data_IF_926765965112
#
_entry.id   IF_926765965112
#
_cell.length_a   1.000
_cell.length_b   1.000
_cell.length_c   1.000
_cell.angle_alpha   90.00
_cell.angle_beta   90.00
_cell.angle_gamma   90.00
#
_symmetry.space_group_name_H-M   'P 1'
#
loop_
_entity.id
_entity.type
_entity.pdbx_description
1 polymer ?
#
# COMPACT_ATOMS: atom_id res chain seq x y z
N UNK A 1 6.50 -16.23 16.31
CA UNK A 1 5.60 -15.47 16.11
C UNK A 1 5.57 -16.24 14.38
N UNK A 2 4.29 -16.82 14.69
CA UNK A 2 4.14 -17.99 13.01
C UNK A 2 3.43 -16.69 11.88
N UNK A 3 4.75 -16.23 11.30
CA UNK A 3 4.67 -15.34 9.89
C UNK A 3 3.43 -15.96 8.98
N UNK A 4 2.64 -15.24 8.91
CA UNK A 4 1.83 -15.15 7.71
C UNK A 4 1.95 -15.26 6.51
N UNK A 5 1.76 -16.80 5.41
CA UNK A 5 2.34 -16.87 4.01
C UNK A 5 1.69 -15.47 3.31
N UNK A 6 1.92 -14.98 1.96
CA UNK A 6 1.17 -14.24 1.14
C UNK A 6 -0.37 -14.23 0.74
N UNK A 7 -0.09 -15.28 0.73
CA UNK A 7 -1.62 -16.23 0.31
C UNK A 7 -2.72 -15.67 1.33
N UNK A 8 -2.62 -15.60 2.97
CA UNK A 8 -3.42 -15.51 4.25
C UNK A 8 -3.39 -13.85 4.33
N UNK A 9 -2.40 -13.41 3.86
CA UNK A 9 -2.40 -11.83 4.03
C UNK A 9 -3.21 -11.05 2.54
N UNK A 10 -3.26 -11.88 1.76
CA UNK A 10 -3.49 -11.53 0.25
C UNK A 10 -5.55 -11.89 0.89
N UNK A 11 -5.48 -12.75 1.25
CA UNK A 11 -6.89 -13.11 1.87
C UNK A 11 -7.61 -12.57 3.36
N UNK A 12 -6.79 -11.93 3.62
CA UNK A 12 -7.06 -11.06 4.89
C UNK A 12 -7.45 -9.53 4.28
N UNK A 13 -6.35 -8.88 3.58
CA UNK A 13 -6.80 -7.83 2.79
C UNK A 13 -8.04 -7.68 1.69
N UNK A 14 -8.20 -8.76 1.31
CA UNK A 14 -9.54 -9.03 0.37
C UNK A 14 -10.66 -8.80 0.86
N UNK A 15 -10.79 -9.96 2.33
CA UNK A 15 -11.90 -9.89 2.89
C UNK A 15 -12.19 -8.52 3.36
N UNK A 16 -11.14 -7.62 4.03
CA UNK A 16 -11.39 -6.17 4.62
C UNK A 16 -12.13 -5.00 3.44
N UNK A 17 -11.53 -5.52 2.66
CA UNK A 17 -12.00 -4.56 1.11
C UNK A 17 -13.44 -5.12 0.71
N UNK A 18 -13.63 -6.20 0.65
CA UNK A 18 -14.86 -6.19 0.39
C UNK A 18 -16.06 -6.31 1.80
N UNK A 19 -15.27 -6.23 2.60
CA UNK A 19 -16.13 -6.18 3.89
C UNK A 19 -16.24 -4.29 3.89
N UNK A 20 -15.49 -3.17 3.41
CA UNK A 20 -15.81 -1.93 3.75
C UNK A 20 -16.18 -1.84 2.44
N UNK A 21 -16.47 -2.14 1.29
CA UNK A 21 -17.18 -2.20 0.34
C UNK A 21 -19.06 -2.67 0.65
N UNK A 22 -19.19 -3.61 1.24
CA UNK A 22 -20.65 -3.41 1.61
C UNK A 22 -20.58 -2.30 3.07
N UNK A 23 -20.26 -2.05 3.47
CA UNK A 23 -20.54 -1.17 4.70
C UNK A 23 -20.48 0.29 3.87
N UNK A 24 -19.95 1.07 3.76
CA UNK A 24 -19.48 2.45 2.81
C UNK A 24 -19.44 2.82 1.36
N UNK A 25 -20.30 1.56 0.11
CA UNK A 25 -19.68 1.68 -0.90
C UNK A 25 -18.21 1.38 -1.84
N UNK A 26 -18.35 1.15 -2.86
CA UNK A 26 -17.58 0.82 -3.78
C UNK A 26 -16.49 2.27 -3.82
N UNK A 27 -17.16 2.92 -4.37
CA UNK A 27 -16.34 4.33 -4.52
C UNK A 27 -15.69 5.20 -3.31
N UNK A 28 -16.40 5.22 -2.38
CA UNK A 28 -15.60 5.56 -0.93
C UNK A 28 -14.43 4.39 -0.64
N UNK A 29 -14.82 3.61 -0.90
CA UNK A 29 -13.77 2.15 -0.01
C UNK A 29 -12.43 2.29 -1.19
N UNK A 30 -12.19 2.58 -2.29
CA UNK A 30 -11.28 2.72 -3.22
C UNK A 30 -10.56 3.83 -2.61
N UNK A 31 -11.36 4.84 -2.26
CA UNK A 31 -10.53 6.49 -2.27
C UNK A 31 -9.86 6.35 -0.87
N UNK A 32 -10.49 5.20 0.51
CA UNK A 32 -9.71 4.98 1.23
C UNK A 32 -8.54 4.31 1.04
N UNK A 33 -8.76 3.27 0.20
CA UNK A 33 -7.63 2.27 -0.11
C UNK A 33 -6.70 2.98 -0.39
N UNK A 34 -7.05 3.92 -1.75
CA UNK A 34 -6.18 5.11 -2.47
C UNK A 34 -4.93 5.68 -1.76
N UNK A 35 -5.97 6.51 -0.51
CA UNK A 35 -4.84 7.35 0.60
C UNK A 35 -4.64 6.69 0.84
N UNK A 36 -4.49 5.77 1.86
CA UNK A 36 -3.63 4.72 2.97
C UNK A 36 -2.63 4.62 1.93
N UNK A 37 -2.56 4.06 0.41
CA UNK A 37 -1.62 3.68 0.07
C UNK A 37 -0.22 4.34 -0.55
N UNK A 38 -1.09 5.91 -0.36
CA UNK A 38 -0.30 7.19 -0.61
C UNK A 38 0.31 7.49 0.40
N UNK A 39 -0.34 7.40 1.83
CA UNK A 39 -0.15 7.72 3.10
C UNK A 39 1.28 6.80 3.46
N UNK A 40 1.09 5.54 3.54
CA UNK A 40 2.09 4.70 3.60
C UNK A 40 3.32 4.71 2.80
N UNK A 41 3.75 5.42 1.62
CA UNK A 41 4.46 5.76 1.04
C UNK A 41 4.98 7.04 1.72
N UNK A 42 4.04 7.85 1.68
CA UNK A 42 4.88 9.32 2.66
C UNK A 42 5.70 8.73 3.60
N UNK A 43 4.61 7.62 5.04
CA UNK A 43 5.40 7.57 6.24
C UNK A 43 6.63 7.04 6.05
N UNK A 44 6.57 5.99 5.18
CA UNK A 44 8.18 4.87 4.91
C UNK A 44 9.34 5.96 3.79
N UNK A 45 9.12 7.13 3.42
CA UNK A 45 9.34 8.52 3.16
C UNK A 45 10.46 9.27 4.19
N UNK A 46 9.65 9.70 5.05
CA UNK A 46 9.49 10.13 6.57
C UNK A 46 10.39 9.51 7.01
N UNK A 47 10.38 7.65 7.02
CA UNK A 47 11.09 6.63 8.02
C UNK A 47 12.62 6.47 7.40
N UNK A 48 12.78 7.29 6.39
CA UNK A 48 14.24 7.19 5.77
C UNK A 48 14.23 5.84 5.22
N UNK A 49 13.36 5.07 4.52
CA UNK A 49 13.54 3.64 3.97
C UNK A 49 12.73 3.90 2.57
N UNK A 50 12.67 5.26 2.18
CA UNK A 50 12.36 5.36 0.53
C UNK A 50 13.42 6.72 0.66
N UNK A 51 14.52 6.30 -0.08
CA UNK A 51 15.17 6.92 -0.48
C UNK A 51 15.50 7.09 -1.89
N UNK A 52 14.91 8.41 -1.93
CA UNK A 52 14.30 9.37 -3.40
C UNK A 52 15.49 9.54 -4.40
N UNK A 53 16.51 9.55 -3.47
CA UNK A 53 17.96 10.26 -4.66
C UNK A 53 18.00 8.45 -5.41
N UNK A 54 18.19 7.33 -4.54
CA UNK A 54 17.94 5.74 -5.14
C UNK A 54 17.36 5.65 -6.23
N UNK A 55 15.91 6.06 -6.15
CA UNK A 55 15.22 5.93 -7.13
C UNK A 55 15.48 6.67 -7.97
N UNK A 56 16.01 8.21 -7.71
CA UNK A 56 16.22 9.43 -9.25
C UNK A 56 17.46 8.62 -9.49
N UNK A 57 18.36 8.01 -9.30
CA UNK A 57 19.72 7.06 -9.87
C UNK A 57 19.19 5.78 -10.78
N UNK A 58 18.34 5.31 -10.22
CA UNK A 58 17.80 4.09 -10.89
C UNK A 58 16.98 4.40 -11.85
N UNK A 59 16.30 5.84 -12.08
CA UNK A 59 15.65 6.23 -13.18
C UNK A 59 16.88 7.22 -14.28
N UNK A 60 17.47 7.51 -13.81
CA UNK A 60 18.60 8.25 -14.32
C UNK A 60 19.78 7.06 -14.92
N UNK A 61 19.82 6.09 -14.56
CA UNK A 61 20.72 4.87 -15.12
C UNK A 61 19.97 4.22 -16.32
N UNK A 62 18.87 4.64 -16.18
CA UNK A 62 18.19 3.52 -17.77
C UNK A 62 17.88 4.51 -18.68
N UNK A 63 18.16 6.10 -18.26
CA UNK A 63 18.26 7.26 -19.97
C UNK A 63 19.65 7.55 -20.33
#
# INVERSE_FOLDING_TARGET
MATWTYKQWGALIGALVAFSIGLIGFDETILVVLVGVICYFIGKYLDGELDVEDIRNRAQRRG
#
